data_IF_295276719021
#
_entry.id   IF_295276719021
#
_cell.length_a   1.000
_cell.length_b   1.000
_cell.length_c   1.000
_cell.angle_alpha   90.00
_cell.angle_beta   90.00
_cell.angle_gamma   90.00
#
_symmetry.space_group_name_H-M   'P 1'
#
loop_
_entity.id
_entity.type
_entity.pdbx_description
1 polymer ?
#
# COMPACT_ATOMS: atom_id res chain seq x y z
N UNK A 1 27.84 46.19 3.01
CA UNK A 1 28.43 45.04 3.63
C UNK A 1 28.74 43.72 3.32
N UNK A 2 29.35 43.36 3.49
CA UNK A 2 30.02 41.96 3.18
C UNK A 2 29.54 40.82 4.42
N UNK A 3 28.16 39.97 3.67
CA UNK A 3 28.09 38.85 4.24
C UNK A 3 28.87 38.51 5.82
N UNK A 4 30.06 38.38 5.69
CA UNK A 4 30.27 37.43 7.24
C UNK A 4 30.64 39.04 7.75
N UNK A 5 30.89 40.15 7.92
CA UNK A 5 30.63 41.27 8.87
C UNK A 5 29.07 41.01 9.50
N UNK A 6 28.31 41.26 9.34
CA UNK A 6 26.40 40.89 9.17
C UNK A 6 26.85 39.30 10.27
N UNK A 7 27.20 38.44 9.83
CA UNK A 7 27.32 37.12 11.04
C UNK A 7 28.83 37.37 11.92
N UNK A 8 29.46 37.89 11.87
CA UNK A 8 29.88 38.84 13.16
C UNK A 8 29.74 39.34 14.18
N UNK A 9 28.69 40.44 13.10
CA UNK A 9 27.83 41.23 14.41
C UNK A 9 26.49 40.45 15.00
N UNK A 10 26.15 38.77 15.42
CA UNK A 10 25.48 38.28 15.73
C UNK A 10 24.07 37.88 14.92
N UNK A 11 24.22 38.16 13.51
CA UNK A 11 23.40 37.78 12.45
C UNK A 11 23.10 36.80 12.67
N UNK A 12 21.67 35.91 12.78
CA UNK A 12 21.68 35.08 12.65
C UNK A 12 20.63 34.61 11.40
N UNK A 13 21.01 33.78 10.08
CA UNK A 13 20.61 33.68 9.42
C UNK A 13 19.18 33.13 9.82
N UNK A 14 18.20 34.05 8.65
CA UNK A 14 16.41 33.51 8.98
C UNK A 14 16.44 31.84 8.25
N UNK A 15 16.19 30.93 9.30
CA UNK A 15 16.05 29.48 8.58
C UNK A 15 15.14 29.63 7.29
N UNK A 16 16.09 28.95 5.98
CA UNK A 16 15.26 28.36 4.77
C UNK A 16 13.82 29.10 5.05
N UNK A 17 13.16 29.61 4.61
CA UNK A 17 11.62 29.86 4.90
C UNK A 17 11.38 28.82 4.21
N UNK A 18 10.56 27.85 5.39
CA UNK A 18 9.77 26.73 5.04
C UNK A 18 8.59 27.07 4.05
N UNK A 19 8.42 26.15 2.50
CA UNK A 19 7.72 26.71 1.19
C UNK A 19 5.99 26.55 2.15
N UNK A 20 5.28 27.19 1.67
CA UNK A 20 4.33 27.22 1.92
C UNK A 20 3.22 25.80 2.61
N UNK A 21 2.77 25.30 3.69
CA UNK A 21 2.12 24.23 3.94
C UNK A 21 1.66 23.27 2.98
N UNK A 22 0.57 23.88 2.21
CA UNK A 22 -0.07 23.53 0.67
C UNK A 22 0.73 22.78 0.06
N UNK A 23 1.68 23.72 0.06
CA UNK A 23 2.76 22.82 -1.18
C UNK A 23 3.53 21.59 -0.50
N UNK A 24 4.00 21.90 0.78
CA UNK A 24 4.63 20.18 1.70
C UNK A 24 3.50 19.39 1.19
N UNK A 25 2.06 20.23 2.00
CA UNK A 25 1.13 18.84 1.67
C UNK A 25 1.00 17.74 0.58
N UNK A 26 0.96 18.76 -0.55
CA UNK A 26 0.79 18.04 -2.00
C UNK A 26 1.94 17.40 -2.06
N UNK A 27 3.14 18.19 -1.87
CA UNK A 27 4.71 17.07 -2.31
C UNK A 27 4.20 15.94 -1.88
N UNK A 28 3.84 15.77 -0.06
CA UNK A 28 3.68 14.59 0.69
C UNK A 28 3.14 13.77 -0.18
N UNK A 29 1.49 13.99 -0.73
CA UNK A 29 0.55 13.44 -0.96
C UNK A 29 0.91 12.50 -2.08
N UNK A 30 1.94 13.62 -3.45
CA UNK A 30 2.45 12.60 -4.48
C UNK A 30 3.44 11.63 -4.25
N UNK A 31 3.93 11.76 -3.63
CA UNK A 31 5.22 10.98 -2.79
C UNK A 31 4.89 9.31 -1.89
N UNK A 32 3.65 10.05 -0.82
CA UNK A 32 3.13 8.80 -0.49
C UNK A 32 2.10 7.84 -1.73
N UNK A 33 1.81 8.59 -2.59
CA UNK A 33 0.87 7.84 -3.32
C UNK A 33 1.99 7.15 -4.91
N UNK A 34 2.99 7.49 -5.06
CA UNK A 34 4.29 6.88 -5.09
C UNK A 34 4.53 5.53 -4.92
N UNK A 35 4.51 5.51 -3.29
CA UNK A 35 5.53 4.65 -2.38
C UNK A 35 3.94 3.98 -2.16
N UNK A 36 2.85 3.75 -2.03
CA UNK A 36 1.96 3.29 -2.16
C UNK A 36 1.71 2.03 -3.31
N UNK A 37 2.02 2.71 -4.62
CA UNK A 37 1.84 2.18 -5.58
C UNK A 37 2.89 1.21 -6.07
N UNK A 38 4.22 1.53 -5.40
CA UNK A 38 5.13 0.53 -5.63
C UNK A 38 5.46 -0.74 -4.58
N UNK A 39 4.96 -0.48 -3.66
CA UNK A 39 4.07 -1.71 -2.57
C UNK A 39 3.17 -2.29 -3.30
N UNK A 40 2.08 -1.73 -3.40
CA UNK A 40 1.20 -2.65 -3.96
C UNK A 40 1.72 -3.84 -5.55
N UNK A 41 2.62 -2.78 -6.33
CA UNK A 41 3.22 -3.55 -7.57
C UNK A 41 4.03 -5.04 -7.13
N UNK A 42 4.38 -4.71 -5.97
CA UNK A 42 5.30 -6.29 -5.36
C UNK A 42 4.55 -7.26 -5.21
N UNK A 43 3.80 -6.61 -4.10
CA UNK A 43 2.51 -7.61 -4.01
C UNK A 43 1.83 -8.71 -5.28
N UNK A 44 1.50 -7.81 -6.05
CA UNK A 44 0.83 -8.44 -7.18
C UNK A 44 1.76 -8.54 -8.34
N UNK A 45 2.94 -8.56 -8.41
CA UNK A 45 3.88 -8.31 -9.73
C UNK A 45 4.18 -9.85 -10.57
N UNK A 46 3.44 -11.23 -10.29
CA UNK A 46 3.34 -12.11 -10.74
C UNK A 46 2.23 -12.56 -11.50
N UNK A 47 0.97 -11.74 -11.41
CA UNK A 47 -0.04 -11.95 -11.98
C UNK A 47 -0.53 -11.01 -13.19
N UNK A 48 -0.79 -11.36 -13.97
CA UNK A 48 -1.80 -10.57 -15.18
C UNK A 48 -2.74 -9.81 -14.46
N UNK A 49 -3.20 -8.77 -15.84
CA UNK A 49 -4.88 -8.08 -15.01
C UNK A 49 -5.56 -8.64 -15.09
N UNK A 50 -5.94 -9.02 -16.44
CA UNK A 50 -6.90 -10.10 -16.44
C UNK A 50 -7.03 -11.49 -15.50
N UNK A 51 -5.79 -11.84 -15.14
CA UNK A 51 -5.72 -12.76 -13.95
C UNK A 51 -6.50 -12.42 -12.78
N UNK A 52 -6.45 -11.31 -12.37
CA UNK A 52 -6.83 -10.50 -10.86
C UNK A 52 -8.40 -10.22 -11.04
N UNK A 53 -8.64 -9.83 -12.10
CA UNK A 53 -10.28 -9.36 -12.43
C UNK A 53 -10.93 -10.80 -12.33
N UNK A 54 -10.56 -11.94 -12.37
CA UNK A 54 -10.89 -13.81 -11.88
C UNK A 54 -10.82 -13.49 -10.56
N UNK A 55 -10.24 -13.43 -9.36
CA UNK A 55 -9.92 -13.78 -8.30
C UNK A 55 -10.83 -13.74 -7.39
N UNK A 56 -12.08 -12.31 -7.57
CA UNK A 56 -13.29 -12.26 -6.87
C UNK A 56 -13.85 -14.10 -6.90
N UNK A 57 -14.54 -14.33 -8.11
CA UNK A 57 -15.03 -15.78 -8.11
C UNK A 57 -14.06 -16.66 -8.19
N UNK A 58 -12.91 -16.97 -7.92
CA UNK A 58 -11.90 -17.85 -7.33
C UNK A 58 -12.28 -17.80 -5.95
N UNK A 59 -12.30 -16.43 -5.06
CA UNK A 59 -11.90 -16.38 -3.63
C UNK A 59 -13.77 -16.98 -3.20
N UNK A 60 -14.60 -16.34 -3.77
CA UNK A 60 -15.90 -16.59 -3.64
C UNK A 60 -16.16 -18.41 -3.67
N UNK A 61 -15.50 -19.30 -4.63
CA UNK A 61 -15.72 -20.78 -5.04
C UNK A 61 -14.77 -21.47 -4.02
N UNK A 62 -13.96 -20.65 -4.02
CA UNK A 62 -13.15 -22.03 -2.38
C UNK A 62 -13.57 -21.57 -1.00
N UNK A 63 -14.34 -20.18 -0.86
CA UNK A 63 -14.61 -20.17 0.59
C UNK A 63 -16.27 -20.79 0.50
N UNK A 64 -16.97 -20.75 -0.59
CA UNK A 64 -18.04 -21.86 -0.80
C UNK A 64 -17.79 -23.19 -0.56
N UNK A 65 -16.87 -23.71 -1.34
CA UNK A 65 -16.36 -25.28 -0.80
C UNK A 65 -15.70 -25.36 0.36
N UNK A 66 -15.26 -24.37 1.26
CA UNK A 66 -14.74 -24.10 2.70
C UNK A 66 -15.89 -24.65 3.58
N UNK A 67 -16.98 -23.84 3.28
CA UNK A 67 -18.62 -23.73 3.88
C UNK A 67 -19.04 -24.72 3.64
N UNK A 68 -19.47 -25.65 2.26
CA UNK A 68 -20.07 -26.80 2.04
C UNK A 68 -18.82 -27.45 1.22
N UNK A 69 -18.45 -28.76 1.15
CA UNK A 69 -18.10 -29.75 0.50
C UNK A 69 -18.64 -30.13 -0.89
N UNK A 70 -19.66 -30.05 -0.67
CA UNK A 70 -20.77 -30.21 -1.83
C UNK A 70 -21.25 -28.70 -2.85
N UNK A 71 -20.55 -27.85 -2.72
CA UNK A 71 -20.69 -26.38 -3.29
C UNK A 71 -20.60 -26.59 -4.79
N UNK A 72 -21.50 -26.24 -5.98
CA UNK A 72 -21.37 -25.58 -7.04
C UNK A 72 -19.84 -24.69 -7.38
N UNK A 73 -18.82 -25.03 -8.22
CA UNK A 73 -17.33 -24.41 -7.85
C UNK A 73 -16.97 -24.46 -9.50
N UNK A 74 -17.81 -24.22 -10.71
CA UNK A 74 -17.32 -24.38 -11.84
C UNK A 74 -16.25 -24.00 -12.35
N UNK A 75 -15.59 -22.85 -11.54
CA UNK A 75 -14.17 -22.02 -12.30
C UNK A 75 -13.29 -22.78 -11.85
N UNK A 76 -13.46 -23.55 -10.48
CA UNK A 76 -12.27 -24.40 -9.21
C UNK A 76 -12.46 -25.61 -10.46
N UNK A 77 -13.58 -26.41 -10.34
CA UNK A 77 -13.77 -27.66 -11.31
C UNK A 77 -13.07 -27.79 -12.67
N UNK A 78 -13.02 -26.50 -13.75
CA UNK A 78 -12.95 -26.40 -14.71
C UNK A 78 -11.30 -26.69 -14.65
N UNK A 79 -10.42 -25.49 -13.65
CA UNK A 79 -9.42 -25.09 -13.53
C UNK A 79 -8.34 -26.00 -12.89
N UNK A 80 -9.39 -27.28 -11.97
CA UNK A 80 -8.72 -28.57 -11.30
C UNK A 80 -8.32 -29.53 -12.62
N UNK A 81 -9.84 -29.58 -12.86
CA UNK A 81 -9.47 -30.59 -14.30
C UNK A 81 -8.68 -30.44 -15.32
N UNK A 82 -8.70 -28.56 -15.69
CA UNK A 82 -7.41 -28.97 -16.71
C UNK A 82 -6.01 -28.72 -16.59
N UNK A 83 -5.96 -28.54 -14.54
CA UNK A 83 -4.55 -29.33 -14.43
C UNK A 83 -3.90 -30.33 -13.43
N UNK A 84 -5.74 -31.18 -13.96
CA UNK A 84 -5.12 -32.30 -12.78
C UNK A 84 -4.67 -32.49 -11.90
N UNK A 85 -5.59 -31.55 -11.30
CA UNK A 85 -5.70 -31.69 -9.46
C UNK A 85 -7.09 -31.96 -8.81
N UNK A 86 -6.86 -32.35 -7.62
CA UNK A 86 -8.23 -31.89 -6.69
C UNK A 86 -8.54 -30.51 -6.41
N UNK A 87 -9.80 -30.37 -6.52
CA UNK A 87 -10.85 -29.49 -6.22
C UNK A 87 -10.43 -28.71 -5.16
N UNK A 88 -10.59 -29.27 -4.30
CA UNK A 88 -9.98 -28.79 -2.67
C UNK A 88 -8.89 -28.91 -2.28
N UNK A 89 -8.16 -29.21 -3.11
CA UNK A 89 -6.53 -29.01 -3.09
C UNK A 89 -6.03 -27.89 -3.95
N UNK A 90 -7.04 -27.39 -5.04
CA UNK A 90 -7.10 -25.89 -5.57
C UNK A 90 -7.57 -24.99 -4.80
N UNK A 91 -8.98 -25.11 -3.86
CA UNK A 91 -9.62 -24.37 -3.32
C UNK A 91 -8.88 -23.82 -2.27
N UNK A 92 -7.91 -24.58 -1.48
CA UNK A 92 -6.74 -24.30 -0.19
C UNK A 92 -5.73 -23.33 -0.78
N UNK A 93 -4.89 -24.00 -2.07
CA UNK A 93 -4.16 -22.89 -2.31
C UNK A 93 -4.68 -21.96 -2.82
N UNK A 94 -5.74 -21.76 -3.40
CA UNK A 94 -6.90 -20.20 -3.28
C UNK A 94 -6.98 -19.41 -2.06
N UNK A 95 -6.93 -20.56 -1.56
CA UNK A 95 -7.90 -19.51 0.47
C UNK A 95 -6.06 -19.07 0.65
N UNK A 96 -5.08 -19.99 0.93
CA UNK A 96 -4.14 -19.56 1.51
C UNK A 96 -3.59 -17.99 0.65
N UNK A 97 -3.76 -18.40 -1.09
CA UNK A 97 -3.24 -17.07 -1.39
C UNK A 97 -4.02 -15.86 -1.11
N UNK A 98 -5.25 -15.78 -1.44
CA UNK A 98 -6.43 -15.03 -0.70
C UNK A 98 -5.81 -13.97 0.64
N UNK A 99 -5.63 -14.88 1.46
CA UNK A 99 -5.32 -14.59 2.82
C UNK A 99 -4.04 -13.72 3.17
N UNK A 100 -2.88 -14.11 2.58
CA UNK A 100 -1.74 -13.70 2.54
C UNK A 100 -1.63 -12.77 1.79
N UNK A 101 -2.36 -12.33 0.78
CA UNK A 101 -3.01 -11.18 -0.32
C UNK A 101 -3.52 -9.76 0.60
N UNK A 102 -4.75 -10.67 1.40
CA UNK A 102 -5.55 -9.85 1.89
C UNK A 102 -4.72 -9.08 3.29
N UNK A 103 -3.83 -9.71 4.10
CA UNK A 103 -3.12 -9.29 5.24
C UNK A 103 -2.16 -8.57 4.98
N UNK A 104 -1.14 -8.70 3.83
CA UNK A 104 -0.62 -8.05 3.36
C UNK A 104 -1.28 -6.76 2.55
N UNK A 105 -2.43 -6.54 1.96
CA UNK A 105 -2.96 -5.30 0.96
C UNK A 105 -3.61 -4.47 2.56
N UNK A 106 -4.03 -5.17 3.84
CA UNK A 106 -4.26 -4.57 4.46
C UNK A 106 -3.98 -3.53 5.28
N UNK A 107 -2.22 -3.99 5.56
CA UNK A 107 -1.31 -3.58 6.16
C UNK A 107 -0.72 -2.46 5.22
N UNK A 108 -0.58 -2.87 4.08
CA UNK A 108 -0.23 -1.23 3.33
C UNK A 108 -1.46 -0.38 2.91
N UNK A 109 -2.52 -0.97 3.09
CA UNK A 109 -3.68 0.36 2.79
C UNK A 109 -3.75 0.93 4.11
N UNK A 110 -3.78 0.87 5.17
CA UNK A 110 -3.77 0.88 7.30
C UNK A 110 -2.97 1.74 7.14
N UNK A 111 -1.49 1.58 6.36
CA UNK A 111 -0.37 2.28 6.69
C UNK A 111 -0.14 3.80 6.05
N UNK A 112 -0.74 3.33 4.95
CA UNK A 112 -1.21 4.66 3.47
C UNK A 112 -2.42 5.88 4.25
N UNK A 113 -3.23 4.98 5.08
CA UNK A 113 -4.28 5.83 5.02
C UNK A 113 -3.56 6.64 6.77
N UNK A 114 -2.88 5.79 7.73
CA UNK A 114 -2.43 6.46 8.81
C UNK A 114 -1.51 7.66 8.54
N UNK A 115 -0.82 7.64 7.19
CA UNK A 115 -0.29 8.80 7.00
C UNK A 115 -0.96 9.53 6.61
N UNK A 116 -1.70 9.85 5.78
CA UNK A 116 -2.78 10.36 5.07
C UNK A 116 -3.46 11.49 6.32
N UNK A 117 -3.88 10.73 7.57
CA UNK A 117 -4.57 11.12 8.70
C UNK A 117 -3.64 12.26 9.39
N UNK A 118 -1.93 11.73 9.30
CA UNK A 118 -1.27 12.52 9.61
C UNK A 118 -0.87 13.78 8.88
N UNK A 119 -0.77 13.61 7.98
CA UNK A 119 -0.58 15.18 6.61
C UNK A 119 -1.98 15.52 6.60
N UNK A 120 -3.31 15.34 7.18
CA UNK A 120 -4.82 16.41 7.29
C UNK A 120 -4.30 16.71 8.71
N UNK A 121 -4.20 15.73 9.95
CA UNK A 121 -4.01 16.47 11.24
C UNK A 121 -3.06 18.02 10.96
N UNK A 122 -2.04 17.44 10.49
CA UNK A 122 -0.70 19.32 10.74
C UNK A 122 -1.03 20.12 9.72
N UNK A 123 -2.46 19.66 9.09
CA UNK A 123 -2.97 21.29 8.23
C UNK A 123 -2.21 22.26 7.82
N UNK A 124 -2.67 23.47 8.31
CA UNK A 124 -1.54 24.53 8.00
C UNK A 124 -0.28 24.58 8.83
N UNK A 125 0.59 24.08 9.58
CA UNK A 125 1.36 24.16 10.07
C UNK A 125 2.68 23.46 9.46
N UNK A 126 3.58 24.28 8.64
CA UNK A 126 4.36 24.11 8.08
C UNK A 126 5.49 23.18 8.50
N UNK A 127 5.44 23.36 9.53
CA UNK A 127 7.15 22.83 10.33
C UNK A 127 6.47 21.19 10.62
N UNK A 128 5.36 20.71 11.46
CA UNK A 128 4.65 19.82 11.68
C UNK A 128 4.83 18.68 9.94
N UNK A 129 4.46 19.32 8.74
CA UNK A 129 4.07 18.60 7.62
C UNK A 129 5.63 18.24 7.57
N UNK A 130 6.59 19.39 7.30
CA UNK A 130 7.96 18.76 6.91
C UNK A 130 8.72 17.73 7.73
N UNK A 131 8.55 17.25 8.81
CA UNK A 131 8.44 16.37 9.48
C UNK A 131 7.67 14.74 8.98
N UNK A 132 7.05 15.02 8.49
CA UNK A 132 6.19 13.87 7.82
C UNK A 132 7.35 12.94 7.02
N UNK A 133 7.67 11.60 7.32
CA UNK A 133 8.30 10.89 6.58
C UNK A 133 7.46 9.77 6.16
N UNK A 134 7.19 9.98 4.64
CA UNK A 134 6.31 8.76 4.22
C UNK A 134 6.85 7.70 3.58
N UNK A 135 7.80 7.44 3.60
CA UNK A 135 8.75 6.48 3.58
C UNK A 135 8.82 5.16 4.56
N UNK A 136 8.59 5.59 5.92
CA UNK A 136 8.79 5.36 7.38
C UNK A 136 7.15 4.71 7.26
N UNK A 137 7.46 3.67 8.23
CA UNK A 137 6.19 2.76 9.30
C UNK A 137 5.14 1.69 8.04
N UNK A 138 6.21 1.69 6.97
CA UNK A 138 5.69 0.28 6.13
C UNK A 138 6.03 -0.68 6.41
N UNK A 139 4.93 -1.86 6.40
CA UNK A 139 5.61 -3.24 7.05
C UNK A 139 6.71 -4.15 5.80
N UNK A 140 7.40 -4.28 6.78
CA UNK A 140 8.39 -5.28 5.56
C UNK A 140 7.42 -5.86 4.10
N UNK A 141 7.85 -6.21 3.52
CA UNK A 141 7.80 -6.55 1.86
C UNK A 141 8.03 -8.50 2.80
N UNK A 142 6.42 -8.82 1.98
CA UNK A 142 6.47 -10.76 2.68
C UNK A 142 7.74 -10.65 1.30
N UNK A 143 8.51 -11.27 2.07
CA UNK A 143 9.44 -12.48 1.35
C UNK A 143 9.02 -13.94 0.55
#
# INVERSE_FOLDING_TARGET
>A
MEYRAWLAAGGVPLPAELPPAEEIAARLRVTLAAEYRKRIQVIAAGYPLSERESWPVQTEEARALEADPAAATPWIDAAALARGLDRLVLADRIRAKDDAYRQVHGLLTGTRQRIEDQIDAAADDALALSQIDVAAGWPAAPV
#
